data_IF_475217018980
#
_entry.id   IF_475217018980
#
_cell.length_a   1.000
_cell.length_b   1.000
_cell.length_c   1.000
_cell.angle_alpha   90.00
_cell.angle_beta   90.00
_cell.angle_gamma   90.00
#
_symmetry.space_group_name_H-M   'P 1'
#
loop_
_entity.id
_entity.type
_entity.pdbx_description
1 polymer ?
#
# COMPACT_ATOMS: atom_id res chain seq x y z
N UNK A 1 -3.26 4.21 12.46
CA UNK A 1 -3.74 4.36 10.87
C UNK A 1 -4.19 4.76 9.54
N UNK A 2 -2.91 5.42 9.63
CA UNK A 2 -3.55 6.67 8.55
C UNK A 2 -3.78 6.07 7.22
N UNK A 3 -4.73 6.53 6.15
CA UNK A 3 -4.87 6.28 5.01
C UNK A 3 -4.25 7.17 4.38
N UNK A 4 -3.31 6.94 3.58
CA UNK A 4 -2.44 6.92 2.30
C UNK A 4 -2.82 7.66 1.14
N UNK A 5 -3.28 6.56 0.51
CA UNK A 5 -4.53 6.84 -0.73
C UNK A 5 -5.93 5.91 -0.28
N UNK A 6 -6.99 6.50 -1.22
CA UNK A 6 -8.07 5.87 -1.24
C UNK A 6 -8.67 5.65 -2.66
N UNK A 7 -8.28 4.28 -3.39
CA UNK A 7 -8.48 4.00 -5.25
C UNK A 7 -9.96 3.15 -4.65
N UNK A 8 -11.07 3.72 -5.52
CA UNK A 8 -12.25 3.48 -5.36
C UNK A 8 -12.91 3.01 -4.18
N UNK A 9 -13.02 1.73 -3.70
CA UNK A 9 -13.79 1.28 -2.44
C UNK A 9 -12.51 0.17 -1.64
N UNK A 10 -11.19 0.71 -1.70
CA UNK A 10 -9.78 0.64 -1.14
C UNK A 10 -9.25 1.35 -0.38
N UNK A 11 -8.71 1.33 0.92
CA UNK A 11 -7.87 2.15 1.65
C UNK A 11 -6.55 1.39 1.30
N UNK A 12 -5.98 2.49 1.03
CA UNK A 12 -4.15 2.04 1.17
C UNK A 12 -3.99 2.89 2.88
N UNK A 13 -3.33 1.61 3.31
CA UNK A 13 -2.98 2.51 4.86
C UNK A 13 -1.58 2.16 4.99
N UNK A 14 -0.90 2.52 5.91
CA UNK A 14 0.38 2.73 7.01
C UNK A 14 0.11 2.50 8.21
N UNK A 15 0.32 0.94 8.56
CA UNK A 15 0.23 0.81 10.44
C UNK A 15 1.05 1.45 11.10
N UNK A 16 0.96 2.18 11.99
CA UNK A 16 2.11 3.13 13.23
C UNK A 16 2.57 1.70 13.36
N UNK A 17 2.01 0.60 13.81
CA UNK A 17 2.88 -0.01 14.37
C UNK A 17 3.79 -1.32 13.74
N UNK A 18 3.72 -0.67 12.68
CA UNK A 18 4.43 -1.60 11.32
C UNK A 18 6.30 -1.59 11.16
N UNK A 19 7.04 -1.92 11.15
CA UNK A 19 8.18 -1.71 11.07
C UNK A 19 9.25 -1.90 9.73
N UNK A 20 10.20 -1.28 9.24
CA UNK A 20 10.59 -1.53 8.21
C UNK A 20 11.24 -2.94 8.04
N UNK A 21 11.17 -3.26 6.51
CA UNK A 21 11.42 -2.04 4.85
C UNK A 21 9.61 -1.47 4.65
N UNK A 22 9.74 -0.31 4.10
CA UNK A 22 8.80 0.24 3.86
C UNK A 22 7.50 -0.45 2.97
N UNK A 23 6.20 -0.29 3.55
CA UNK A 23 4.83 -1.21 3.11
C UNK A 23 3.76 -0.93 3.58
N UNK A 24 2.78 -1.20 2.37
CA UNK A 24 1.16 -0.43 2.77
C UNK A 24 0.30 -1.58 2.87
N UNK A 25 -0.60 -1.72 3.70
CA UNK A 25 -2.02 -2.74 3.47
C UNK A 25 -3.06 -1.94 2.68
N UNK A 26 -3.30 -2.90 2.11
CA UNK A 26 -5.35 -2.24 1.57
C UNK A 26 -6.20 -3.27 2.71
N UNK A 27 -7.19 -2.36 2.77
CA UNK A 27 -8.43 -2.43 3.44
C UNK A 27 -9.50 -2.47 2.48
N UNK A 28 -10.60 -3.06 2.08
CA UNK A 28 -11.81 -3.10 1.51
C UNK A 28 -12.61 -3.73 2.70
N UNK A 29 -13.89 -3.04 2.03
CA UNK A 29 -15.00 -2.78 3.83
C UNK A 29 -15.12 -4.93 3.54
N UNK A 30 -15.35 -5.30 2.40
CA UNK A 30 -15.83 -6.89 2.11
C UNK A 30 -15.06 -7.98 2.73
N UNK A 31 -13.54 -7.28 3.86
CA UNK A 31 -12.54 -8.20 4.31
C UNK A 31 -11.66 -8.41 3.26
N UNK A 32 -11.41 -7.98 2.17
CA UNK A 32 -10.56 -8.39 1.32
C UNK A 32 -8.94 -7.04 1.96
N UNK A 33 -7.78 -7.91 1.49
CA UNK A 33 -6.90 -7.90 2.13
C UNK A 33 -5.44 -7.39 1.34
N UNK A 34 -4.69 -6.99 1.32
CA UNK A 34 -3.18 -7.34 0.89
C UNK A 34 -2.33 -6.27 1.37
N UNK A 35 -1.02 -6.52 0.90
CA UNK A 35 0.47 -5.60 1.26
C UNK A 35 0.79 -5.89 0.27
N UNK A 36 1.66 -4.50 -0.21
CA UNK A 36 2.41 -4.34 -1.21
C UNK A 36 3.68 -3.72 -0.30
N UNK A 37 5.35 -4.13 -0.91
CA UNK A 37 6.51 -3.76 -0.34
C UNK A 37 6.14 -2.25 -1.50
N UNK A 38 6.81 -1.43 -0.53
CA UNK A 38 7.00 -0.36 -1.48
C UNK A 38 8.57 0.35 -1.94
N UNK A 39 9.50 -0.67 -1.65
CA UNK A 39 11.09 -0.63 -1.69
C UNK A 39 11.51 0.92 -2.25
N UNK A 40 11.06 1.64 -0.80
CA UNK A 40 11.37 3.13 -1.18
C UNK A 40 13.15 3.44 -1.58
N UNK A 41 13.37 4.25 -2.26
CA UNK A 41 12.22 5.47 -2.85
C UNK A 41 12.20 5.16 -4.32
N UNK A 42 13.12 4.42 -4.59
CA UNK A 42 12.84 3.94 -6.66
C UNK A 42 11.64 2.89 -7.08
N UNK A 43 11.36 1.96 -5.67
CA UNK A 43 10.65 1.02 -5.90
C UNK A 43 11.47 -0.05 -6.33
N UNK A 44 11.03 -1.19 -6.96
CA UNK A 44 9.22 -1.57 -7.79
C UNK A 44 8.61 -1.49 -6.45
N UNK A 45 7.58 -1.31 -6.63
CA UNK A 45 6.48 -1.66 -6.23
C UNK A 45 5.76 -3.17 -5.78
N UNK A 46 5.72 -3.95 -5.17
CA UNK A 46 5.40 -5.60 -4.89
C UNK A 46 4.46 -5.72 -4.32
N UNK A 47 3.54 -6.69 -4.94
CA UNK A 47 2.90 -7.47 -4.04
C UNK A 47 3.45 -8.27 -2.98
N UNK A 48 2.90 -8.60 -1.97
CA UNK A 48 3.53 -9.42 -1.32
C UNK A 48 2.63 -10.44 -0.53
N UNK A 49 1.42 -10.17 -0.30
CA UNK A 49 0.15 -11.43 -0.18
C UNK A 49 -1.00 -10.46 -0.12
N UNK A 50 -2.68 -11.37 -0.95
CA UNK A 50 -3.04 -10.80 -0.71
C UNK A 50 -4.19 -11.96 -0.91
N UNK A 51 -5.69 -11.31 -0.25
CA UNK A 51 -6.54 -12.38 0.19
C UNK A 51 -7.82 -11.26 -0.45
N UNK A 52 -8.94 -12.38 -1.16
CA UNK A 52 -10.03 -11.29 -1.33
C UNK A 52 -10.03 -10.63 -2.38
N UNK A 53 -8.78 -10.03 -2.83
CA UNK A 53 -8.65 -9.65 -4.41
C UNK A 53 -8.53 -10.25 -5.68
N UNK A 54 -9.40 -9.79 -6.57
CA UNK A 54 -8.95 -10.05 -8.07
C UNK A 54 -7.59 -9.97 -8.31
N UNK A 55 -6.76 -10.45 -9.44
CA UNK A 55 -5.60 -10.08 -9.76
C UNK A 55 -5.74 -8.93 -10.63
N UNK A 56 -6.46 -8.71 -11.15
CA UNK A 56 -6.91 -6.97 -12.10
C UNK A 56 -6.96 -6.21 -10.81
N UNK A 57 -7.32 -5.83 -10.10
CA UNK A 57 -7.60 -5.54 -9.40
C UNK A 57 -6.48 -5.12 -8.30
N UNK A 58 -5.38 -6.27 -7.96
CA UNK A 58 -4.36 -5.98 -7.44
C UNK A 58 -3.13 -5.15 -8.53
N UNK A 59 -3.10 -5.45 -9.73
CA UNK A 59 -2.67 -4.97 -10.36
C UNK A 59 -2.73 -3.22 -10.91
N UNK A 60 -3.98 -3.31 -11.01
CA UNK A 60 -4.45 -2.04 -11.59
C UNK A 60 -4.21 -0.77 -9.85
N UNK A 61 -4.38 -1.33 -8.89
CA UNK A 61 -3.88 -1.11 -7.36
C UNK A 61 -2.37 -0.75 -7.26
N UNK A 62 -1.78 -1.94 -7.76
CA UNK A 62 -0.34 -1.78 -7.24
C UNK A 62 0.43 -0.64 -8.42
N UNK A 63 -0.42 -0.15 -9.43
CA UNK A 63 0.08 0.52 -10.46
C UNK A 63 -0.16 1.99 -10.21
N UNK A 64 -0.99 2.26 -9.23
CA UNK A 64 -1.79 3.85 -9.13
C UNK A 64 -0.96 3.68 -7.72
N UNK A 65 -0.55 2.82 -6.99
CA UNK A 65 0.61 3.01 -5.56
C UNK A 65 1.68 3.67 -6.12
N UNK A 66 2.67 2.74 -7.91
CA UNK A 66 3.64 2.94 -8.13
C UNK A 66 3.97 4.67 -8.43
N UNK A 67 2.63 4.86 -9.21
CA UNK A 67 2.39 6.36 -9.82
C UNK A 67 2.47 7.51 -8.50
N UNK A 68 1.89 6.79 -7.39
CA UNK A 68 1.91 7.86 -6.51
C UNK A 68 3.23 7.66 -5.28
N UNK A 69 4.29 6.64 -5.75
CA UNK A 69 5.02 5.78 -5.02
C UNK A 69 5.85 7.22 -3.99
N UNK A 70 6.72 8.50 -4.34
CA UNK A 70 7.44 9.28 -4.23
C UNK A 70 6.13 10.09 -2.36
N UNK A 71 5.00 10.03 -2.83
CA UNK A 71 4.66 10.78 -1.77
C UNK A 71 3.92 9.80 -0.78
N UNK A 72 3.88 8.48 -1.04
CA UNK A 72 3.53 7.34 -0.07
C UNK A 72 4.66 6.95 0.68
N UNK A 73 5.78 7.17 0.06
CA UNK A 73 7.13 7.00 0.41
C UNK A 73 7.68 8.14 1.54
N UNK A 74 7.51 9.00 1.14
CA UNK A 74 7.45 10.57 2.24
C UNK A 74 6.24 9.93 3.55
N UNK A 75 5.17 9.82 3.35
CA UNK A 75 4.27 9.17 4.29
C UNK A 75 4.30 8.63 4.92
N UNK A 76 5.12 7.36 4.60
CA UNK A 76 5.77 5.89 5.90
C UNK A 76 6.94 6.62 6.41
N UNK A 77 7.87 7.26 5.77
CA UNK A 77 8.74 7.96 6.48
C UNK A 77 8.42 8.87 7.71
N UNK A 78 7.44 9.66 7.65
CA UNK A 78 6.88 10.84 8.29
C UNK A 78 6.14 9.97 9.38
N UNK A 79 6.08 8.40 9.36
CA UNK A 79 5.70 7.80 10.69
C UNK A 79 6.67 7.24 11.29
N UNK A 80 7.60 6.71 10.63
CA UNK A 80 8.53 5.50 10.97
C UNK A 80 9.92 5.98 11.58
N UNK A 81 10.36 7.53 10.57
CA UNK A 81 12.02 7.51 10.74
C UNK A 81 12.47 7.42 9.26
#
# INVERSE_FOLDING_TARGET
>A
MPTVLTIRNVRVVIYANDHPPAHVHLIRRDGARAKFALNCPQGPVMLVEQIGFRLAEIVDIGSTIATELTAVCVKWRAIHG
#
